data_IF_527898076916
#
_entry.id   IF_527898076916
#
_cell.length_a   1.000
_cell.length_b   1.000
_cell.length_c   1.000
_cell.angle_alpha   90.00
_cell.angle_beta   90.00
_cell.angle_gamma   90.00
#
_symmetry.space_group_name_H-M   'P 1'
#
loop_
_entity.id
_entity.type
_entity.pdbx_description
1 polymer ?
#
# COMPACT_ATOMS: atom_id res chain seq x y z
N UNK A 1 8.36 -0.04 -2.38
CA UNK A 1 8.72 0.78 -1.38
C UNK A 1 9.26 0.53 -0.47
N UNK A 2 10.57 1.14 0.14
CA UNK A 2 11.48 0.35 0.93
C UNK A 2 11.27 1.43 2.11
N UNK A 3 10.76 2.86 2.35
CA UNK A 3 10.43 3.09 3.72
C UNK A 3 11.48 4.16 3.57
N UNK A 4 12.33 4.61 3.01
CA UNK A 4 13.89 5.09 2.99
C UNK A 4 14.06 6.46 2.29
N UNK A 5 13.01 6.79 0.96
CA UNK A 5 13.14 7.89 -0.22
C UNK A 5 12.68 8.80 0.12
N UNK A 6 12.24 9.15 1.48
CA UNK A 6 11.19 10.27 2.36
C UNK A 6 9.84 10.41 1.74
N UNK A 7 9.64 12.01 2.14
CA UNK A 7 7.85 12.16 1.14
C UNK A 7 7.98 12.44 -0.26
N UNK A 8 8.96 13.29 -0.63
CA UNK A 8 9.18 12.90 -2.38
C UNK A 8 8.74 11.78 -3.04
N UNK A 9 9.49 10.54 -2.13
CA UNK A 9 9.70 8.90 -3.00
C UNK A 9 8.53 8.55 -2.51
N UNK A 10 7.58 8.69 -1.20
CA UNK A 10 6.46 8.03 -0.94
C UNK A 10 5.36 8.78 -2.09
N UNK A 11 5.68 10.04 -2.13
CA UNK A 11 4.27 10.19 -3.25
C UNK A 11 4.29 10.11 -4.51
N UNK A 12 5.57 9.65 -5.29
CA UNK A 12 6.30 9.08 -6.75
C UNK A 12 5.67 7.56 -6.36
N UNK A 13 5.97 6.70 -5.79
CA UNK A 13 4.89 5.40 -4.96
C UNK A 13 3.89 5.78 -4.90
N UNK A 14 2.88 6.34 -4.56
CA UNK A 14 1.65 6.47 -4.50
C UNK A 14 1.11 6.49 -6.02
N UNK A 15 1.64 7.73 -6.70
CA UNK A 15 1.61 8.04 -7.99
C UNK A 15 1.94 6.54 -8.75
N UNK A 16 2.60 6.23 -9.05
CA UNK A 16 2.53 4.77 -9.67
C UNK A 16 2.06 3.54 -9.00
N UNK A 17 1.26 3.37 -8.01
CA UNK A 17 0.61 3.05 -7.66
C UNK A 17 -0.83 2.65 -8.60
N UNK A 18 -1.42 3.87 -8.50
CA UNK A 18 -2.48 4.69 -8.88
C UNK A 18 -2.58 4.67 -10.20
N UNK A 19 -1.70 4.78 -11.25
CA UNK A 19 -1.29 4.27 -13.05
C UNK A 19 -1.41 3.08 -13.05
N UNK A 20 -0.92 1.87 -12.16
CA UNK A 20 -0.63 0.94 -12.07
C UNK A 20 -2.62 -0.02 -11.81
N UNK A 21 -2.79 0.86 -10.89
CA UNK A 21 -4.16 -0.04 -10.75
C UNK A 21 -5.27 0.48 -11.98
N UNK A 22 -4.94 1.64 -12.36
CA UNK A 22 -5.41 1.75 -13.82
C UNK A 22 -5.39 1.19 -15.16
N UNK A 23 -3.89 0.84 -15.06
CA UNK A 23 -3.38 -0.07 -15.91
C UNK A 23 -4.63 -1.53 -15.85
N UNK A 24 -4.49 -1.91 -15.17
CA UNK A 24 -4.72 -3.35 -14.98
C UNK A 24 -6.09 -3.83 -14.52
N UNK A 25 -6.92 -2.30 -14.31
CA UNK A 25 -7.95 -2.11 -13.57
C UNK A 25 -8.36 -3.05 -12.69
N UNK A 26 -7.49 -2.43 -11.57
CA UNK A 26 -7.45 -2.73 -10.18
C UNK A 26 -9.06 -2.52 -9.42
N UNK A 27 -9.73 -3.74 -8.77
CA UNK A 27 -10.89 -3.19 -8.07
C UNK A 27 -10.69 -2.93 -6.89
N UNK A 28 -11.30 -1.86 -6.23
CA UNK A 28 -10.98 -1.27 -5.13
C UNK A 28 -10.52 -2.19 -3.89
N UNK A 29 -11.49 -3.35 -3.48
CA UNK A 29 -10.86 -4.49 -2.34
C UNK A 29 -9.91 -4.59 -2.69
N UNK A 30 -8.73 -4.63 -3.95
CA UNK A 30 -8.06 -5.63 -3.90
C UNK A 30 -6.47 -4.21 -3.66
N UNK A 31 -6.93 -3.18 -4.21
CA UNK A 31 -5.64 -2.29 -4.41
C UNK A 31 -4.64 -2.50 -2.90
N UNK A 32 -5.01 -2.26 -1.91
CA UNK A 32 -4.49 -2.53 -0.67
C UNK A 32 -3.62 -3.42 -0.53
N UNK A 33 -3.96 -4.89 -1.03
CA UNK A 33 -3.78 -5.47 -0.83
C UNK A 33 -2.31 -5.95 -1.84
N UNK A 34 -2.62 -5.38 -3.02
CA UNK A 34 -1.91 -5.64 -4.05
C UNK A 34 -0.54 -4.48 -3.78
N UNK A 35 -0.60 -3.15 -3.17
CA UNK A 35 0.44 -2.00 -2.89
C UNK A 35 1.28 -2.39 -2.03
N UNK A 36 0.26 -2.96 -0.76
CA UNK A 36 1.27 -3.74 0.30
C UNK A 36 2.05 -4.74 0.23
N UNK A 37 1.86 -5.53 -0.68
CA UNK A 37 2.81 -6.95 -1.36
C UNK A 37 3.95 -6.31 -2.15
N UNK A 38 4.44 -5.23 -2.47
CA UNK A 38 4.75 -4.84 -3.28
C UNK A 38 6.08 -3.63 -2.26
N UNK A 39 5.83 -3.65 -0.41
CA UNK A 39 6.46 -2.89 0.11
C UNK A 39 7.51 -3.54 0.21
N UNK A 40 8.43 -3.22 0.75
CA UNK A 40 10.33 -3.72 1.07
C UNK A 40 10.55 -2.93 2.77
N UNK A 41 11.62 -3.71 3.44
CA UNK A 41 12.19 -2.98 3.97
C UNK A 41 11.56 -2.42 5.29
N UNK A 42 11.75 -1.29 5.87
CA UNK A 42 10.83 -0.24 6.62
C UNK A 42 9.70 0.13 6.58
N UNK A 43 9.04 -0.16 5.33
CA UNK A 43 7.63 -0.20 4.64
C UNK A 43 6.94 -1.46 5.01
N UNK A 44 7.30 -2.55 4.72
CA UNK A 44 7.33 -3.72 5.01
C UNK A 44 6.81 -4.00 6.32
N UNK A 45 7.92 -3.79 7.24
CA UNK A 45 7.97 -3.74 9.05
C UNK A 45 6.68 -2.76 9.59
N UNK A 46 6.49 -1.48 8.66
CA UNK A 46 5.26 -1.30 9.23
C UNK A 46 3.67 -1.22 8.60
N UNK A 47 3.77 -2.21 7.66
CA UNK A 47 2.54 -2.56 7.56
C UNK A 47 2.10 -3.90 7.88
N UNK A 48 3.25 -5.05 8.54
CA UNK A 48 2.94 -5.90 9.33
C UNK A 48 2.34 -5.21 10.85
N UNK A 49 3.10 -4.21 11.46
CA UNK A 49 2.43 -3.91 12.42
C UNK A 49 1.21 -3.64 12.24
N UNK A 50 0.34 -2.80 11.16
CA UNK A 50 -0.76 -2.34 11.17
C UNK A 50 -1.58 -3.55 10.86
N UNK A 51 -1.23 -4.63 10.29
CA UNK A 51 -1.89 -5.91 9.97
C UNK A 51 -2.12 -6.82 11.52
N UNK A 52 -0.69 -6.68 12.14
CA UNK A 52 -0.85 -7.66 13.91
C UNK A 52 -1.78 -6.46 14.66
N UNK A 53 -2.48 -5.16 14.30
CA UNK A 53 -3.27 -4.63 15.18
C UNK A 53 -4.48 -4.21 14.57
N UNK A 54 -4.36 -4.58 13.81
CA UNK A 54 -6.00 -4.70 12.93
C UNK A 54 -6.60 -5.99 12.55
N UNK A 55 -5.95 -6.92 12.29
CA UNK A 55 -6.14 -7.74 11.89
C UNK A 55 -5.86 -8.03 9.79
N UNK A 56 -5.79 -9.31 9.39
CA UNK A 56 -5.56 -9.05 7.99
C UNK A 56 -6.51 -8.69 7.29
N UNK A 57 -7.73 -9.11 7.57
CA UNK A 57 -8.77 -8.85 6.65
C UNK A 57 -9.23 -7.41 6.63
N UNK A 58 -9.09 -7.10 8.17
CA UNK A 58 -9.37 -5.48 8.14
C UNK A 58 -8.80 -4.58 8.04
N UNK A 59 -7.33 -4.93 7.91
CA UNK A 59 -6.32 -4.38 7.15
C UNK A 59 -6.28 -4.06 5.53
N UNK A 60 -6.30 -4.86 4.91
CA UNK A 60 -6.48 -5.09 3.66
C UNK A 60 -8.00 -5.21 2.67
N UNK A 61 -9.07 -5.09 3.97
CA UNK A 61 -10.21 -4.48 3.33
C UNK A 61 -10.74 -3.20 3.22
N UNK A 62 -9.18 -1.94 3.87
CA UNK A 62 -9.85 -0.60 4.15
C UNK A 62 -9.99 -0.05 2.08
N UNK A 63 -10.61 1.05 2.23
CA UNK A 63 -10.26 1.46 0.71
C UNK A 63 -9.03 1.91 0.61
N UNK A 64 -8.40 2.11 -0.51
CA UNK A 64 -6.78 3.00 -1.06
C UNK A 64 -6.81 4.26 -0.88
N UNK A 65 -7.70 5.16 -0.45
CA UNK A 65 -8.13 6.51 0.49
C UNK A 65 -7.43 6.71 1.47
N UNK A 66 -7.68 5.48 2.43
CA UNK A 66 -7.49 5.31 3.82
C UNK A 66 -6.00 5.03 3.93
N UNK A 67 -5.30 4.58 2.91
CA UNK A 67 -4.15 3.87 3.33
C UNK A 67 -3.13 4.88 2.30
N UNK A 68 -3.82 5.72 1.66
CA UNK A 68 -2.66 6.70 1.00
C UNK A 68 -2.57 8.10 1.68
#
# INVERSE_FOLDING_TARGET
>A
FHGTEGAIGLVRWFEKMENTFEIIECVEGKKVKFATAILHGRALTWWNYHVATLGREVANGRPWTEVK
#
